data_IF_731216967478
#
_entry.id   IF_731216967478
#
_cell.length_a   1.000
_cell.length_b   1.000
_cell.length_c   1.000
_cell.angle_alpha   90.00
_cell.angle_beta   90.00
_cell.angle_gamma   90.00
#
_symmetry.space_group_name_H-M   'P 1'
#
loop_
_entity.id
_entity.type
_entity.pdbx_description
1 polymer ?
#
# COMPACT_ATOMS: atom_id res chain seq x y z
N UNK A 1 -11.51 -2.34 16.50
CA UNK A 1 -11.18 -3.87 15.67
C UNK A 1 -10.94 -3.16 14.57
N UNK A 2 -9.68 -3.79 13.87
CA UNK A 2 -9.27 -3.18 12.70
C UNK A 2 -10.15 -3.55 11.68
N UNK A 3 -10.45 -2.09 10.96
CA UNK A 3 -11.69 -2.10 10.09
C UNK A 3 -10.83 -2.84 9.06
N UNK A 4 -11.47 -3.69 8.20
CA UNK A 4 -11.24 -4.95 6.89
C UNK A 4 -10.83 -3.67 6.05
N UNK A 5 -11.62 -2.56 6.37
CA UNK A 5 -11.69 -1.42 5.33
C UNK A 5 -9.98 -1.10 5.23
N UNK A 6 -9.63 -1.32 5.98
CA UNK A 6 -7.93 -0.75 5.68
C UNK A 6 -7.02 -1.81 5.11
N UNK A 7 -6.59 -3.28 5.32
CA UNK A 7 -6.49 -4.51 4.50
C UNK A 7 -7.22 -3.75 2.93
N UNK A 8 -8.37 -3.53 3.12
CA UNK A 8 -8.97 -2.75 1.33
C UNK A 8 -8.15 -1.52 0.98
N UNK A 9 -8.14 -0.45 1.39
CA UNK A 9 -7.02 0.14 1.41
C UNK A 9 -5.76 0.38 1.03
N UNK A 10 -5.23 -0.49 2.00
CA UNK A 10 -3.69 -0.90 1.11
C UNK A 10 -3.74 -1.65 0.15
N UNK A 11 -4.94 -2.95 -0.51
CA UNK A 11 -4.87 -3.34 -1.60
C UNK A 11 -5.01 -2.39 -2.79
N UNK A 12 -6.27 -1.67 -2.76
CA UNK A 12 -6.31 -0.19 -3.77
C UNK A 12 -5.13 0.07 -3.83
N UNK A 13 -4.50 0.61 -2.78
CA UNK A 13 -2.97 1.47 -3.31
C UNK A 13 -2.17 1.02 -4.30
N UNK A 14 -1.70 -0.39 -3.70
CA UNK A 14 -1.01 -1.17 -4.88
C UNK A 14 -1.22 -1.42 -5.85
N UNK A 15 -2.40 -1.51 -6.05
CA UNK A 15 -3.17 -1.72 -7.86
C UNK A 15 -3.22 0.04 -8.16
N UNK A 16 -3.73 0.98 -7.56
CA UNK A 16 -3.17 2.06 -7.55
C UNK A 16 -1.86 3.02 -8.14
N UNK A 17 -1.10 2.50 -7.27
CA UNK A 17 0.13 2.96 -7.56
C UNK A 17 0.92 2.03 -9.20
N UNK A 18 0.23 0.72 -9.18
CA UNK A 18 0.83 0.22 -10.28
C UNK A 18 0.23 0.25 -11.54
N UNK A 19 -1.35 0.53 -11.80
CA UNK A 19 -2.31 1.48 -12.78
C UNK A 19 -1.42 2.90 -13.09
N UNK A 20 -0.81 3.37 -12.11
CA UNK A 20 -0.32 4.93 -12.22
C UNK A 20 0.97 4.69 -13.02
N UNK A 21 1.82 3.92 -12.97
CA UNK A 21 2.85 3.24 -13.71
C UNK A 21 2.54 2.92 -15.27
N UNK A 22 1.28 1.84 -15.24
CA UNK A 22 1.21 1.46 -16.45
C UNK A 22 0.42 2.41 -17.40
N UNK A 23 -0.38 4.05 -16.63
CA UNK A 23 -0.77 4.73 -17.19
C UNK A 23 0.41 5.77 -17.68
N UNK A 24 1.10 6.01 -16.79
CA UNK A 24 2.43 7.02 -17.19
C UNK A 24 3.09 6.61 -18.12
N UNK A 25 3.23 5.21 -18.28
CA UNK A 25 3.96 4.43 -20.10
C UNK A 25 3.26 4.83 -21.29
N UNK A 26 1.88 4.26 -20.74
CA UNK A 26 0.21 4.28 -22.05
C UNK A 26 0.39 5.53 -22.54
N UNK A 27 0.68 6.57 -21.85
CA UNK A 27 0.84 8.26 -21.95
C UNK A 27 2.24 8.39 -22.91
N UNK A 28 3.29 7.77 -22.39
CA UNK A 28 4.32 7.97 -22.78
C UNK A 28 4.36 7.46 -24.07
N UNK A 29 3.46 6.17 -24.60
CA UNK A 29 3.35 5.50 -25.79
C UNK A 29 2.04 5.97 -27.13
N UNK A 30 1.69 6.51 -26.37
CA UNK A 30 0.23 7.01 -27.40
C UNK A 30 0.65 8.57 -27.86
N UNK A 31 0.76 8.32 -29.25
CA UNK A 31 1.48 9.47 -29.84
C UNK A 31 0.39 10.80 -29.91
N UNK A 32 -0.73 10.90 -28.96
CA UNK A 32 -1.57 11.91 -28.68
C UNK A 32 -0.90 13.32 -28.26
N UNK A 33 0.47 13.16 -28.34
CA UNK A 33 1.27 14.27 -27.97
C UNK A 33 2.32 14.67 -28.64
N UNK A 34 2.37 14.65 -29.78
CA UNK A 34 3.28 15.17 -30.19
C UNK A 34 3.63 16.92 -30.15
N UNK A 35 2.76 17.33 -29.07
CA UNK A 35 2.90 18.66 -28.78
C UNK A 35 3.47 18.60 -27.67
N UNK A 36 3.93 18.08 -26.75
CA UNK A 36 4.35 18.31 -25.40
C UNK A 36 5.66 17.66 -25.19
N UNK A 37 6.30 19.10 -24.95
CA UNK A 37 8.23 18.95 -24.80
C UNK A 37 8.76 17.59 -24.28
N UNK A 38 9.63 16.81 -24.60
CA UNK A 38 10.39 15.88 -24.19
C UNK A 38 10.45 15.48 -22.60
N UNK A 39 10.70 17.10 -22.23
CA UNK A 39 11.08 17.08 -20.59
C UNK A 39 9.85 16.35 -19.89
N UNK A 40 8.14 17.02 -20.29
CA UNK A 40 6.99 16.50 -19.93
C UNK A 40 7.02 14.92 -19.25
N UNK A 41 7.27 14.30 -20.40
CA UNK A 41 7.16 12.80 -20.41
C UNK A 41 8.18 12.24 -19.65
N UNK A 42 9.37 12.72 -19.03
CA UNK A 42 10.32 12.53 -17.70
C UNK A 42 9.45 12.86 -16.86
N UNK A 43 9.38 14.05 -16.70
CA UNK A 43 8.49 14.56 -15.36
C UNK A 43 7.40 13.45 -14.78
N UNK A 44 6.44 13.24 -15.51
CA UNK A 44 5.43 12.67 -15.39
C UNK A 44 5.80 11.14 -14.90
N UNK A 45 6.96 10.40 -15.26
CA UNK A 45 7.05 9.13 -15.39
C UNK A 45 8.15 9.32 -13.80
N UNK A 46 9.22 10.11 -13.38
CA UNK A 46 9.49 10.71 -12.31
C UNK A 46 8.62 10.66 -11.14
N UNK A 47 7.41 11.77 -11.04
CA UNK A 47 6.74 11.74 -10.27
C UNK A 47 5.53 10.35 -9.84
N UNK A 48 5.25 9.50 -11.03
CA UNK A 48 4.29 8.33 -11.45
C UNK A 48 5.42 7.41 -9.85
N UNK A 49 6.45 7.14 -10.41
CA UNK A 49 7.82 6.36 -10.03
C UNK A 49 7.82 6.71 -8.14
N UNK A 50 7.64 7.93 -8.31
CA UNK A 50 8.34 8.61 -7.13
C UNK A 50 7.07 8.27 -6.04
N UNK A 51 5.73 8.79 -6.11
CA UNK A 51 4.26 8.71 -5.74
C UNK A 51 4.34 7.16 -5.33
N UNK A 52 4.26 6.22 -6.05
CA UNK A 52 4.29 4.81 -5.89
C UNK A 52 5.30 4.36 -5.11
N UNK A 53 6.44 5.11 -4.99
CA UNK A 53 7.22 4.20 -3.34
C UNK A 53 6.62 5.49 -2.44
N UNK A 54 6.83 6.51 -2.20
CA UNK A 54 6.50 7.22 -1.09
C UNK A 54 4.95 6.54 -0.28
N UNK A 55 4.28 6.16 -0.73
CA UNK A 55 3.07 5.33 -0.50
C UNK A 55 3.26 3.96 -0.30
N UNK A 56 4.34 3.33 -0.53
CA UNK A 56 5.12 1.69 0.11
C UNK A 56 5.71 1.68 1.28
N UNK A 57 5.77 3.05 1.79
CA UNK A 57 6.11 3.27 3.48
C UNK A 57 5.02 2.97 4.23
N UNK A 58 4.16 4.15 4.54
CA UNK A 58 2.74 3.86 5.35
C UNK A 58 2.65 2.50 5.17
N UNK A 59 2.49 1.60 3.61
CA UNK A 59 2.15 0.41 3.91
C UNK A 59 2.87 -0.61 3.93
N UNK A 60 3.75 -0.90 4.29
CA UNK A 60 4.62 -1.53 5.23
C UNK A 60 4.43 -1.26 6.99
N UNK A 61 4.42 0.13 7.17
CA UNK A 61 4.64 0.68 9.04
C UNK A 61 3.04 -0.14 9.52
N UNK A 62 2.02 0.36 8.33
CA UNK A 62 0.57 -0.75 8.51
C UNK A 62 0.37 -2.13 9.12
N UNK A 63 1.57 -2.68 8.46
CA UNK A 63 1.13 -4.50 8.98
C UNK A 63 1.67 -4.51 9.62
N UNK A 64 3.23 -4.25 10.28
CA UNK A 64 3.83 -4.35 11.58
C UNK A 64 2.96 -4.13 12.65
N UNK A 65 2.29 -3.02 12.55
CA UNK A 65 1.92 -2.17 13.54
C UNK A 65 -0.01 -3.67 13.55
N UNK A 66 -0.38 -3.80 12.42
CA UNK A 66 -1.65 -4.86 12.49
C UNK A 66 -1.16 -6.13 13.30
N UNK A 67 -0.08 -7.04 12.58
CA UNK A 67 0.74 -7.88 13.23
C UNK A 67 0.89 -7.62 14.85
N UNK A 68 1.27 -6.97 15.56
CA UNK A 68 1.49 -6.62 16.88
C UNK A 68 0.03 -6.54 17.59
N UNK A 69 -0.90 -5.86 16.79
CA UNK A 69 -2.29 -6.05 17.66
C UNK A 69 -2.36 -7.60 17.59
N UNK A 70 -2.82 -8.52 16.44
CA UNK A 70 -3.01 -9.63 16.39
C UNK A 70 -2.18 -10.45 17.32
N UNK A 71 -1.09 -10.28 17.79
CA UNK A 71 0.11 -10.63 18.40
C UNK A 71 -0.66 -10.61 20.20
N UNK A 72 -0.78 -9.39 20.14
CA UNK A 72 -1.23 -8.88 21.58
C UNK A 72 -2.69 -9.48 22.06
N UNK A 73 -3.42 -9.71 21.16
CA UNK A 73 -4.91 -10.44 20.89
C UNK A 73 -4.38 -11.70 21.64
N UNK A 74 -3.59 -12.39 20.53
CA UNK A 74 -3.41 -13.75 20.83
C UNK A 74 -2.88 -14.36 22.14
N UNK A 75 -1.71 -13.58 22.75
CA UNK A 75 -1.51 -14.04 23.68
C UNK A 75 -1.95 -13.32 24.87
N UNK A 76 -3.04 -12.62 24.62
CA UNK A 76 -4.63 -12.33 26.09
C UNK A 76 -5.43 -13.29 25.93
N UNK A 77 -5.75 -13.80 24.74
CA UNK A 77 -6.07 -14.99 25.04
C UNK A 77 -5.92 -16.72 25.63
N UNK A 78 -4.29 -16.79 25.08
CA UNK A 78 -3.96 -18.00 25.50
C UNK A 78 -3.44 -17.65 27.24
N UNK A 79 -3.41 -16.39 27.40
CA UNK A 79 -3.40 -15.94 28.95
C UNK A 79 -4.42 -16.72 30.04
N UNK A 80 -5.88 -16.58 28.91
CA UNK A 80 -6.92 -16.89 29.75
C UNK A 80 -7.22 -18.42 29.97
N UNK A 81 -6.88 -19.67 28.53
CA UNK A 81 -6.73 -20.30 28.81
C UNK A 81 -5.76 -21.19 29.99
N UNK A 82 -4.62 -20.45 30.35
CA UNK A 82 -3.95 -21.36 30.73
C UNK A 82 -4.56 -20.48 32.43
N UNK A 83 -5.32 -19.65 32.48
CA UNK A 83 -5.80 -19.34 33.76
C UNK A 83 -7.17 -19.82 34.31
N UNK A 84 -7.76 -20.75 33.02
CA UNK A 84 -8.80 -21.54 33.01
C UNK A 84 -8.52 -22.88 33.42
N UNK A 85 -7.52 -23.25 33.12
CA UNK A 85 -6.69 -24.75 33.06
C UNK A 85 -6.26 -25.07 34.33
N UNK A 86 -5.98 -23.71 35.23
CA UNK A 86 -5.63 -24.35 36.55
C UNK A 86 -6.04 -24.18 37.52
N UNK A 87 -7.58 -23.74 37.87
CA UNK A 87 -8.71 -23.48 38.30
C UNK A 87 -9.82 -24.70 38.09
#
# INVERSE_FOLDING_TARGET
MPDLSIIKILKVFIISGLCLILLGHYLLMSDLFDAINSVQRITISAICIAIGILFSLPTKIYLTIYLMHLEAKHKKLKKIELTVKDN
#
